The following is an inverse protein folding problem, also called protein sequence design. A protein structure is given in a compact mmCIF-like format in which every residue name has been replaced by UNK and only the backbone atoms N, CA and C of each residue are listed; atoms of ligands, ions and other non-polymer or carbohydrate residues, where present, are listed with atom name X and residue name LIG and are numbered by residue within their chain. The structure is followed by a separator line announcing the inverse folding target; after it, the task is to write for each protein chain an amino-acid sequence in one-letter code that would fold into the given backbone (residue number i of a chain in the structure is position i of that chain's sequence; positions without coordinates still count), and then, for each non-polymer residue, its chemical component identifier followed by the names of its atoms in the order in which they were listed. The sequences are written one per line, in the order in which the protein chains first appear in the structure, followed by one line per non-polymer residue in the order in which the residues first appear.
data_IF_997778304201
#
_entry.id   IF_997778304201
#
_cell.length_a   1.000
_cell.length_b   1.000
_cell.length_c   1.000
_cell.angle_alpha   90.00
_cell.angle_beta   90.00
_cell.angle_gamma   90.00
#
_symmetry.space_group_name_H-M   'P 1'
#
loop_
_entity.id
_entity.type
_entity.pdbx_description
1 polymer ?
#
# COMPACT_ATOMS: atom_id res chain seq x y z
N UNK A 1 44.10 15.91 -26.12
CA UNK A 1 44.89 15.23 -26.32
C UNK A 1 44.05 14.11 -25.42
N UNK A 2 43.92 12.60 -25.68
CA UNK A 2 43.28 11.49 -25.18
C UNK A 2 43.43 10.51 -25.89
N UNK A 3 42.98 9.24 -25.53
CA UNK A 3 43.15 8.83 -24.45
C UNK A 3 44.42 7.88 -24.41
N UNK A 4 44.44 7.04 -23.05
CA UNK A 4 44.71 5.72 -23.01
C UNK A 4 44.51 4.85 -22.59
N UNK A 5 43.37 3.36 -22.36
CA UNK A 5 43.40 2.58 -21.78
C UNK A 5 43.11 1.19 -22.39
N UNK A 6 43.96 -0.17 -21.83
CA UNK A 6 43.05 -1.78 -22.50
C UNK A 6 43.55 -2.10 -21.12
N UNK A 7 42.87 -3.63 -20.84
CA UNK A 7 43.02 -4.62 -21.79
C UNK A 7 41.38 -5.65 -21.18
N UNK A 8 40.27 -6.29 -21.99
CA UNK A 8 39.93 -7.54 -21.95
C UNK A 8 40.70 -8.43 -22.34
N UNK A 9 40.70 -9.63 -21.50
CA UNK A 9 40.90 -11.36 -22.22
C UNK A 9 40.94 -12.12 -21.07
N UNK A 10 40.74 -13.30 -20.87
CA UNK A 10 39.11 -13.67 -22.17
C UNK A 10 38.49 -15.09 -21.58
N UNK A 11 38.07 -16.02 -21.99
CA UNK A 11 37.38 -17.31 -21.47
C UNK A 11 37.31 -18.47 -22.49
N UNK A 12 37.52 -19.79 -21.25
CA UNK A 12 37.93 -21.35 -22.06
C UNK A 12 37.02 -22.13 -21.06
N UNK A 13 36.76 -23.18 -21.14
CA UNK A 13 35.50 -24.12 -20.73
C UNK A 13 36.41 -25.06 -21.62
N UNK A 14 36.48 -26.68 -20.87
CA UNK A 14 36.14 -27.38 -21.17
C UNK A 14 36.86 -28.70 -20.18
N UNK A 15 36.76 -30.03 -20.13
CA UNK A 15 35.38 -30.93 -19.67
C UNK A 15 36.05 -32.50 -19.86
N UNK A 16 35.33 -33.07 -18.68
CA UNK A 16 34.72 -34.48 -18.63
C UNK A 16 35.97 -35.43 -18.43
N UNK A 17 35.78 -36.65 -17.38
CA UNK A 17 36.52 -37.70 -17.32
C UNK A 17 35.98 -38.18 -16.49
N UNK A 18 35.87 -39.88 -16.73
CA UNK A 18 35.43 -40.34 -15.08
C UNK A 18 35.60 -41.92 -15.51
N UNK A 19 36.05 -42.74 -13.91
CA UNK A 19 34.81 -44.30 -13.76
C UNK A 19 35.65 -44.84 -12.99
N UNK A 20 34.35 -45.57 -11.92
CA UNK A 20 34.24 -46.84 -11.07
C UNK A 20 34.97 -46.93 -9.94
N UNK A 21 33.73 -47.61 -8.65
CA UNK A 21 33.88 -47.87 -7.36
C UNK A 21 33.79 -49.77 -7.47
N UNK A 22 33.55 -50.17 -6.04
CA UNK A 22 33.32 -49.86 -4.97
C UNK A 22 34.69 -50.17 -3.99
N UNK A 23 34.43 -50.15 -2.54
CA UNK A 23 33.48 -50.54 -1.44
C UNK A 23 34.32 -49.86 -0.37
N UNK A 24 33.38 -50.21 1.16
CA UNK A 24 32.16 -51.17 1.30
C UNK A 24 31.74 -50.58 2.54
N UNK A 25 30.75 -50.92 3.07
CA UNK A 25 29.13 -50.50 4.52
C UNK A 25 30.27 -51.58 5.74
N UNK A 26 29.30 -51.70 7.28
CA UNK A 26 28.19 -51.08 7.42
C UNK A 26 28.43 -49.67 8.42
N UNK A 27 26.95 -49.35 9.39
CA UNK A 27 26.48 -49.35 10.71
C UNK A 27 26.57 -47.62 11.08
N UNK A 28 25.77 -47.19 12.11
CA UNK A 28 25.78 -45.71 12.47
C UNK A 28 24.25 -44.81 11.96
N UNK A 29 23.21 -45.75 11.77
CA UNK A 29 22.22 -45.11 11.62
C UNK A 29 21.30 -45.14 13.01
N UNK A 30 21.35 -43.71 13.23
CA UNK A 30 20.03 -43.53 14.78
C UNK A 30 18.89 -43.90 14.56
N UNK A 31 18.26 -44.75 15.69
CA UNK A 31 17.16 -45.55 15.59
C UNK A 31 15.76 -44.58 16.04
N UNK A 32 14.85 -44.54 14.93
CA UNK A 32 13.90 -43.27 15.27
C UNK A 32 13.24 -43.99 14.12
N UNK A 33 12.47 -45.47 14.85
CA UNK A 33 11.61 -46.14 13.82
C UNK A 33 9.76 -45.43 15.10
N UNK A 34 9.17 -44.35 15.06
CA UNK A 34 8.08 -44.61 15.93
C UNK A 34 7.06 -45.45 15.08
N UNK A 35 5.95 -45.83 16.09
CA UNK A 35 5.31 -46.91 15.71
C UNK A 35 4.34 -46.67 14.50
N UNK A 36 4.50 -47.33 13.32
CA UNK A 36 3.71 -46.88 11.93
C UNK A 36 3.15 -48.37 12.06
N UNK A 37 1.86 -48.42 12.54
CA UNK A 37 1.04 -49.96 12.61
C UNK A 37 0.84 -50.35 11.43
N UNK A 38 1.50 -51.14 11.23
CA UNK A 38 1.14 -51.99 9.50
C UNK A 38 -0.36 -53.31 10.17
N UNK A 39 -1.50 -52.27 9.64
CA UNK A 39 -2.70 -52.95 9.24
C UNK A 39 -2.63 -53.39 8.05
N UNK A 40 -2.59 -55.26 8.11
CA UNK A 40 -2.90 -55.53 6.51
C UNK A 40 -3.89 -54.70 5.59
N UNK A 41 -3.52 -55.18 3.99
CA UNK A 41 -4.98 -54.37 3.55
C UNK A 41 -5.64 -55.88 3.21
N UNK A 42 -7.04 -55.93 4.43
CA UNK A 42 -8.36 -56.35 4.22
C UNK A 42 -9.39 -55.66 4.38
N UNK A 43 -10.21 -55.91 2.92
CA UNK A 43 -11.71 -55.32 3.18
C UNK A 43 -12.20 -53.86 3.17
N UNK A 44 -12.73 -53.07 2.48
CA UNK A 44 -13.53 -52.10 2.71
C UNK A 44 -14.05 -50.90 3.52
N UNK A 45 -12.64 -50.38 3.22
CA UNK A 45 -12.75 -48.80 3.16
C UNK A 45 -13.28 -48.55 2.36
N UNK A 46 -14.53 -47.43 2.23
CA UNK A 46 -15.12 -46.28 0.96
C UNK A 46 -13.62 -45.60 1.06
N UNK A 47 -13.30 -45.27 -0.09
CA UNK A 47 -12.19 -43.98 -0.44
C UNK A 47 -13.36 -42.68 0.12
N UNK A 48 -13.07 -41.89 1.29
CA UNK A 48 -13.34 -40.93 1.80
C UNK A 48 -12.82 -40.18 0.45
N UNK A 49 -13.35 -39.19 0.05
CA UNK A 49 -12.99 -37.69 -1.28
C UNK A 49 -12.58 -37.03 -0.42
N UNK A 50 -11.13 -37.61 0.26
CA UNK A 50 -10.63 -35.98 0.49
C UNK A 50 -10.32 -34.95 -0.08
N UNK A 51 -11.16 -34.25 0.07
CA UNK A 51 -11.96 -32.76 -0.53
C UNK A 51 -10.56 -32.12 -1.38
N UNK A 52 -9.84 -32.46 -2.42
CA UNK A 52 -9.48 -31.55 -3.12
C UNK A 52 -10.39 -30.22 -3.26
N UNK A 53 -10.87 -29.73 -2.33
CA UNK A 53 -10.85 -28.49 -2.33
C UNK A 53 -9.72 -27.60 -2.79
N UNK A 54 -9.87 -27.28 -4.33
CA UNK A 54 -8.60 -26.00 -4.49
C UNK A 54 -8.82 -24.86 -3.10
N UNK A 55 -7.53 -25.39 -2.46
CA UNK A 55 -7.00 -24.36 -1.39
C UNK A 55 -7.07 -23.17 -2.21
N UNK A 56 -8.22 -22.36 -1.84
CA UNK A 56 -8.68 -21.23 -2.83
C UNK A 56 -7.43 -20.13 -2.29
N UNK A 57 -6.25 -19.86 -3.39
CA UNK A 57 -5.44 -19.35 -2.93
C UNK A 57 -5.57 -17.73 -3.12
N UNK A 58 -5.33 -17.43 -2.09
CA UNK A 58 -6.24 -16.25 -1.27
C UNK A 58 -5.14 -14.74 -2.24
N UNK A 59 -6.02 -14.70 -3.52
CA UNK A 59 -5.11 -13.62 -4.39
C UNK A 59 -5.63 -12.47 -4.23
N UNK A 60 -5.07 -12.16 -3.15
CA UNK A 60 -5.60 -10.88 -2.76
C UNK A 60 -4.50 -9.88 -3.65
N UNK A 61 -4.96 -9.06 -4.25
CA UNK A 61 -3.94 -8.26 -5.03
C UNK A 61 -3.74 -6.90 -4.03
N UNK A 62 -2.65 -6.27 -4.80
CA UNK A 62 -2.24 -5.04 -3.44
C UNK A 62 -3.06 -4.01 -3.41
N UNK A 63 -3.85 -3.72 -4.29
CA UNK A 63 -5.52 -2.96 -4.14
C UNK A 63 -6.06 -3.44 -3.13
N UNK A 64 -6.51 -5.07 -2.91
CA UNK A 64 -6.99 -5.12 -1.91
C UNK A 64 -6.25 -5.74 -0.42
N UNK A 65 -5.41 -5.32 -0.21
CA UNK A 65 -4.73 -5.59 0.61
C UNK A 65 -4.25 -4.05 1.34
N UNK A 66 -3.60 -3.01 0.60
CA UNK A 66 -3.72 -1.73 0.97
C UNK A 66 -5.39 -0.70 1.51
N UNK A 67 -6.24 -1.64 0.56
CA UNK A 67 -7.90 -1.03 0.97
C UNK A 67 -7.90 -2.17 2.47
N UNK A 68 -7.32 -2.99 2.79
CA UNK A 68 -7.51 -3.83 4.01
C UNK A 68 -6.58 -3.34 5.27
N UNK A 69 -5.63 -2.72 4.64
CA UNK A 69 -5.18 -2.23 5.88
C UNK A 69 -5.70 -0.18 6.36
N UNK A 70 -5.84 0.84 5.15
CA UNK A 70 -6.93 1.53 4.88
C UNK A 70 -8.01 1.72 6.01
N UNK A 71 -9.14 0.19 5.73
CA UNK A 71 -10.16 0.24 6.59
C UNK A 71 -9.90 -0.16 8.08
N UNK A 72 -8.72 -0.24 8.42
CA UNK A 72 -8.26 -0.83 9.94
C UNK A 72 -8.20 0.67 10.63
N UNK A 73 -8.00 1.74 9.99
CA UNK A 73 -8.06 3.22 10.55
C UNK A 73 -9.09 3.68 10.48
N UNK A 74 -10.36 3.62 9.36
CA UNK A 74 -11.41 4.01 8.87
C UNK A 74 -12.32 2.92 8.05
N UNK A 75 -13.21 2.85 8.87
CA UNK A 75 -13.92 1.63 8.16
C UNK A 75 -15.24 2.36 7.17
N UNK A 76 -15.10 3.36 7.07
CA UNK A 76 -15.85 4.07 5.99
C UNK A 76 -15.29 4.37 4.89
N UNK A 77 -14.38 3.94 4.70
CA UNK A 77 -13.34 3.57 3.26
C UNK A 77 -14.00 3.11 2.08
N UNK A 78 -14.01 3.05 1.68
CA UNK A 78 -14.84 2.27 0.71
C UNK A 78 -14.10 1.69 -0.63
N UNK A 79 -12.76 2.80 -1.21
CA UNK A 79 -11.96 2.61 -2.04
C UNK A 79 -10.65 3.99 -1.72
N UNK A 80 -9.74 3.63 -2.88
CA UNK A 80 -9.14 5.25 -2.82
C UNK A 80 -9.00 5.49 -4.64
N UNK A 81 -8.82 6.45 -5.02
CA UNK A 81 -8.96 6.77 -6.50
C UNK A 81 -7.27 7.20 -6.87
N UNK A 82 -6.25 7.26 -6.14
CA UNK A 82 -5.14 8.02 -6.43
C UNK A 82 -4.10 7.51 -5.49
N UNK A 83 -3.18 6.79 -5.30
CA UNK A 83 -2.00 6.19 -4.52
C UNK A 83 -0.51 7.37 -4.98
N UNK A 84 -0.10 8.05 -4.01
CA UNK A 84 1.29 8.83 -3.93
C UNK A 84 2.47 7.42 -3.43
N UNK A 85 2.99 7.11 -3.82
CA UNK A 85 4.55 6.13 -2.80
C UNK A 85 5.32 6.65 -2.07
N UNK A 86 5.71 8.03 -2.17
CA UNK A 86 6.00 9.08 -1.46
C UNK A 86 5.58 10.37 -0.50
N UNK A 87 4.96 10.76 0.03
CA UNK A 87 4.46 11.54 0.70
C UNK A 87 4.94 12.57 2.29
N UNK A 88 5.50 13.63 2.02
CA UNK A 88 6.15 14.03 3.48
C UNK A 88 4.98 15.03 3.92
N UNK A 89 4.52 15.19 5.01
CA UNK A 89 3.50 16.41 5.63
C UNK A 89 4.64 17.80 6.38
N UNK A 90 4.18 18.99 5.97
CA UNK A 90 4.60 19.64 6.16
C UNK A 90 3.02 20.61 7.15
N UNK A 91 3.68 21.65 7.62
CA UNK A 91 2.51 22.53 8.31
C UNK A 91 2.83 23.59 8.13
N UNK A 92 2.30 25.03 8.05
CA UNK A 92 2.19 26.11 7.86
C UNK A 92 2.46 26.82 9.29
N UNK A 93 4.10 27.01 10.22
CA UNK A 93 3.92 27.62 11.19
C UNK A 93 3.07 29.05 11.20
N UNK A 94 3.09 30.02 12.33
CA UNK A 94 2.05 31.31 12.27
C UNK A 94 3.51 32.22 11.75
N UNK A 95 4.54 32.07 11.88
CA UNK A 95 5.52 32.95 10.71
C UNK A 95 5.51 32.81 9.54
N UNK A 96 4.38 32.31 9.07
CA UNK A 96 4.15 31.79 7.92
C UNK A 96 5.76 30.78 6.71
N UNK A 97 6.31 29.93 7.60
CA UNK A 97 7.60 29.09 7.33
C UNK A 97 6.94 27.55 7.34
N UNK A 98 7.47 26.94 6.88
CA UNK A 98 6.94 25.02 6.69
C UNK A 98 7.85 24.82 7.72
N UNK A 99 7.24 24.00 8.14
CA UNK A 99 7.68 23.08 9.20
C UNK A 99 7.50 21.69 8.87
N UNK A 100 8.26 20.71 8.94
CA UNK A 100 7.86 18.94 9.03
C UNK A 100 7.39 18.27 10.05
N UNK A 101 6.62 17.84 9.29
CA UNK A 101 5.64 17.50 10.21
C UNK A 101 5.90 15.56 11.24
N UNK A 102 7.21 14.96 10.93
CA UNK A 102 7.76 14.22 10.95
C UNK A 102 6.60 12.68 10.71
N UNK A 103 5.52 13.10 9.53
CA UNK A 103 4.79 12.32 9.11
C UNK A 103 4.99 11.97 7.83
N UNK A 104 5.79 10.69 7.30
CA UNK A 104 6.35 10.68 5.77
C UNK A 104 6.06 8.90 5.52
N UNK A 105 5.42 8.60 4.05
CA UNK A 105 5.05 7.53 3.80
C UNK A 105 4.09 7.64 2.79
N UNK A 106 3.42 6.67 1.92
CA UNK A 106 2.17 6.47 1.18
C UNK A 106 1.41 7.14 1.54
N UNK A 107 0.65 8.00 0.34
CA UNK A 107 -0.54 8.75 0.57
C UNK A 107 -1.61 7.96 -0.37
N UNK A 108 -3.00 8.34 0.28
CA UNK A 108 -4.06 7.80 -0.49
C UNK A 108 -5.30 8.93 -0.86
N UNK A 109 -5.77 8.79 -1.96
CA UNK A 109 -6.90 9.99 -2.06
C UNK A 109 -7.94 8.91 -1.98
N UNK A 110 -8.99 9.08 -1.17
CA UNK A 110 -9.87 7.87 -0.53
C UNK A 110 -11.07 8.34 -0.32
N UNK A 111 -12.06 7.44 -0.63
CA UNK A 111 -13.73 7.53 -1.22
C UNK A 111 -14.11 6.78 -0.20
N UNK A 112 -14.66 7.51 0.63
CA UNK A 112 -15.66 7.24 1.69
C UNK A 112 -16.79 7.17 1.55
N UNK A 113 -18.00 6.18 2.61
CA UNK A 113 -19.65 6.49 2.67
C UNK A 113 -19.03 7.91 2.88
N UNK A 114 -20.87 7.96 2.18
CA UNK A 114 -21.82 9.21 2.50
C UNK A 114 -21.88 9.16 3.55
N UNK A 115 -22.24 10.72 4.39
CA UNK A 115 -23.09 10.93 5.15
C UNK A 115 -24.53 11.07 5.04
N UNK A 116 -25.29 9.98 5.95
CA UNK A 116 -26.90 10.43 6.02
C UNK A 116 -26.75 11.19 7.31
N UNK A 117 -26.06 11.49 8.22
CA UNK A 117 -27.14 12.08 9.22
C UNK A 117 -27.71 13.30 9.29
N UNK A 118 -26.97 14.39 7.89
CA UNK A 118 -28.08 15.53 7.72
C UNK A 118 -29.15 15.31 7.02
N UNK A 119 -29.63 13.67 6.88
CA UNK A 119 -31.07 13.56 5.87
C UNK A 119 -30.70 13.78 4.47
N UNK A 120 -29.90 14.12 3.77
CA UNK A 120 -29.12 14.38 2.60
C UNK A 120 -27.39 13.56 2.41
N UNK A 121 -27.48 12.54 1.39
CA UNK A 121 -26.48 12.00 0.96
C UNK A 121 -25.30 13.14 0.66
N UNK A 122 -24.81 13.25 2.16
CA UNK A 122 -23.17 14.49 2.19
C UNK A 122 -22.16 13.35 1.31
N UNK A 123 -21.56 13.60 -0.19
CA UNK A 123 -20.25 12.79 -0.87
C UNK A 123 -19.09 13.24 0.46
N UNK A 124 -18.42 11.88 1.11
CA UNK A 124 -16.95 11.94 1.65
C UNK A 124 -16.04 11.59 1.11
N UNK A 125 -14.55 12.18 0.95
CA UNK A 125 -13.17 11.65 0.99
C UNK A 125 -12.44 12.54 1.58
N UNK A 126 -11.43 11.77 1.76
CA UNK A 126 -10.21 11.98 3.03
C UNK A 126 -8.59 11.57 1.97
N UNK A 127 -7.87 12.51 2.04
CA UNK A 127 -6.22 12.49 2.58
C UNK A 127 -5.54 11.73 3.65
N UNK A 128 -5.28 10.52 2.90
CA UNK A 128 -4.62 9.16 4.18
C UNK A 128 -3.53 9.20 3.97
N UNK A 129 -2.33 9.38 4.58
CA UNK A 129 -0.90 9.27 4.85
C UNK A 129 -0.51 8.23 6.02
N UNK A 130 -0.26 7.34 5.02
CA UNK A 130 0.47 5.60 6.14
C UNK A 130 1.82 6.54 6.65
N UNK A 131 1.98 6.08 7.78
CA UNK A 131 3.56 6.81 8.46
C UNK A 131 4.17 5.59 8.09
N UNK A 132 5.92 5.67 7.89
CA UNK A 132 6.59 4.59 8.14
C UNK A 132 7.86 4.86 8.82
N UNK A 133 7.66 6.12 9.34
CA UNK A 133 8.52 6.34 10.72
C UNK A 133 8.02 6.65 12.16
N UNK A 134 6.76 6.74 12.16
CA UNK A 134 6.23 6.88 13.14
C UNK A 134 4.71 6.27 13.40
N UNK A 135 3.88 5.68 14.28
CA UNK A 135 2.72 5.29 14.77
C UNK A 135 1.06 6.53 13.90
N UNK A 136 1.90 7.77 14.20
CA UNK A 136 0.86 8.90 14.11
C UNK A 136 0.66 8.87 12.47
N UNK A 137 -0.45 8.40 11.91
CA UNK A 137 -0.46 8.99 10.92
C UNK A 137 -1.15 10.14 10.22
N UNK A 138 -1.34 10.59 9.07
CA UNK A 138 -1.95 11.69 8.71
C UNK A 138 -3.25 11.73 8.66
N UNK A 139 -4.59 12.50 8.36
CA UNK A 139 -5.74 12.52 7.87
C UNK A 139 -6.36 13.73 7.47
N UNK A 140 -6.53 13.87 6.76
CA UNK A 140 -6.97 14.87 5.98
C UNK A 140 -8.42 14.70 5.68
N UNK A 141 -9.85 15.72 5.92
CA UNK A 141 -11.45 15.27 5.36
C UNK A 141 -11.21 16.18 4.51
N UNK A 142 -11.36 16.13 3.24
CA UNK A 142 -11.69 16.97 2.32
C UNK A 142 -13.24 17.80 2.56
N UNK A 143 -14.19 17.36 3.06
CA UNK A 143 -15.13 18.09 3.84
C UNK A 143 -14.73 19.67 4.60
N UNK A 144 -13.76 19.26 5.25
CA UNK A 144 -13.19 20.30 6.58
C UNK A 144 -12.07 21.41 4.80
N UNK A 145 -11.94 21.14 3.79
CA UNK A 145 -11.18 21.93 3.16
C UNK A 145 -11.90 23.29 2.50
N UNK A 146 -10.98 24.13 2.85
CA UNK A 146 -11.78 25.65 2.22
C UNK A 146 -10.73 25.64 0.86
N UNK A 147 -9.67 25.14 0.67
CA UNK A 147 -8.91 25.16 -0.83
C UNK A 147 -8.26 24.52 -0.71
N UNK A 148 -7.66 24.20 -2.30
CA UNK A 148 -6.33 23.68 -2.57
C UNK A 148 -5.78 23.79 -3.57
N UNK A 149 -4.49 23.77 -3.89
CA UNK A 149 -3.90 23.80 -4.81
C UNK A 149 -2.49 22.93 -5.23
N UNK A 150 -1.74 22.70 -6.40
CA UNK A 150 -0.68 22.13 -6.43
C UNK A 150 0.12 22.59 -6.71
N UNK A 151 1.35 23.28 -6.17
CA UNK A 151 2.50 24.07 -6.49
C UNK A 151 3.58 22.83 -7.06
N UNK A 152 4.16 22.93 -8.25
CA UNK A 152 4.66 22.04 -8.58
C UNK A 152 4.76 20.59 -8.22
N UNK A 153 5.34 20.30 -6.84
CA UNK A 153 5.34 18.66 -6.13
C UNK A 153 4.33 19.13 -4.87
N UNK A 154 4.25 20.02 -4.65
CA UNK A 154 3.80 20.66 -2.98
C UNK A 154 2.39 20.73 -3.29
N UNK A 155 1.42 19.91 -2.86
CA UNK A 155 -0.16 19.74 -2.62
C UNK A 155 -0.50 20.75 -1.25
N UNK A 156 -0.87 21.73 -1.71
CA UNK A 156 -1.33 22.83 -0.74
C UNK A 156 -2.95 22.56 -0.20
N UNK A 157 -2.88 22.71 1.19
CA UNK A 157 -4.59 22.57 1.56
C UNK A 157 -4.66 23.42 2.56
N UNK A 158 -5.54 24.10 2.39
CA UNK A 158 -6.22 24.95 3.33
C UNK A 158 -7.39 24.37 4.30
N UNK A 159 -7.36 24.39 5.31
CA UNK A 159 -8.72 23.68 6.18
C UNK A 159 -9.56 24.79 6.63
N UNK A 160 -10.95 24.43 7.26
CA UNK A 160 -11.78 25.67 7.71
C UNK A 160 -10.85 26.60 9.05
N UNK A 161 -10.37 25.56 9.68
CA UNK A 161 -9.44 26.32 10.93
C UNK A 161 -8.33 27.29 10.47
N UNK A 162 -8.19 27.48 9.47
CA UNK A 162 -6.93 28.41 8.48
C UNK A 162 -5.65 27.50 8.78
N UNK A 163 -5.89 26.44 8.60
CA UNK A 163 -4.47 25.77 8.84
C UNK A 163 -4.00 25.39 7.94
N UNK A 164 -2.85 26.20 7.14
CA UNK A 164 -2.30 25.61 6.10
C UNK A 164 -1.25 24.39 6.15
N UNK A 165 -1.92 23.27 5.37
CA UNK A 165 -1.04 21.89 5.15
C UNK A 165 -0.14 21.81 3.79
N UNK A 166 0.71 21.36 3.91
CA UNK A 166 1.49 21.45 2.12
C UNK A 166 1.94 19.40 2.60
N UNK A 167 1.59 18.96 1.27
CA UNK A 167 2.25 17.53 1.10
C UNK A 167 2.91 17.51 0.20
N UNK A 168 4.48 17.03 0.24
CA UNK A 168 5.34 16.93 -0.54
C UNK A 168 5.17 15.66 -1.71
N UNK A 169 4.85 15.37 -2.70
CA UNK A 169 4.86 13.98 -3.71
C UNK A 169 5.53 13.75 -4.42
N UNK A 170 5.89 12.62 -4.67
CA UNK A 170 6.95 12.62 -5.90
C UNK A 170 6.45 12.94 -7.39
N UNK A 171 7.29 14.02 -8.20
CA UNK A 171 6.65 14.22 -9.60
C UNK A 171 5.64 13.40 -10.06
N UNK A 172 6.42 12.60 -10.83
CA UNK A 172 5.58 11.64 -11.19
C UNK A 172 4.08 10.99 -10.81
N UNK A 173 3.62 11.31 -9.91
CA UNK A 173 2.15 10.93 -9.15
C UNK A 173 1.86 11.96 -8.85
N UNK A 174 2.34 13.34 -8.25
CA UNK A 174 2.07 14.97 -7.88
C UNK A 174 0.71 15.31 -8.79
N UNK A 175 0.79 15.44 -10.23
CA UNK A 175 -0.35 15.89 -10.84
C UNK A 175 -1.56 15.13 -11.09
N UNK A 176 -1.33 13.59 -11.11
CA UNK A 176 -2.32 12.53 -11.49
C UNK A 176 -3.09 12.35 -9.81
N UNK A 177 -2.42 12.84 -8.45
CA UNK A 177 -3.14 12.95 -7.67
C UNK A 177 -3.94 13.94 -7.18
N UNK A 178 -3.34 14.92 -7.50
CA UNK A 178 -3.89 16.89 -7.58
C UNK A 178 -5.45 16.39 -8.24
N UNK A 179 -5.31 15.83 -9.71
CA UNK A 179 -6.16 15.58 -10.36
C UNK A 179 -8.10 14.99 -9.64
N UNK A 180 -6.96 13.51 -9.17
CA UNK A 180 -8.03 12.93 -8.47
C UNK A 180 -8.27 13.55 -6.98
N UNK A 181 -7.37 14.56 -6.52
CA UNK A 181 -8.47 15.39 -5.18
C UNK A 181 -9.35 16.26 -5.30
N UNK A 182 -8.97 17.16 -7.19
CA UNK A 182 -9.78 17.92 -7.11
C UNK A 182 -11.57 16.77 -8.00
N UNK A 183 -11.42 16.06 -8.21
CA UNK A 183 -12.18 14.81 -8.64
C UNK A 183 -13.35 14.98 -7.83
N UNK A 184 -12.75 14.44 -6.47
CA UNK A 184 -13.45 14.08 -4.87
C UNK A 184 -13.71 15.37 -4.04
N UNK A 185 -12.94 16.37 -4.52
CA UNK A 185 -13.59 18.14 -3.17
C UNK A 185 -14.07 18.88 -4.20
N UNK A 186 -14.50 18.72 -5.33
CA UNK A 186 -15.31 19.65 -6.00
C UNK A 186 -16.82 19.81 -5.79
N UNK A 187 -17.19 18.13 -5.88
CA UNK A 187 -18.63 17.98 -5.31
C UNK A 187 -19.29 18.71 -4.04
N UNK A 188 -17.93 17.82 -2.79
CA UNK A 188 -17.80 18.49 -1.82
C UNK A 188 -17.86 19.98 -1.40
N UNK A 189 -17.37 20.93 -1.77
CA UNK A 189 -17.01 22.15 -1.91
C UNK A 189 -18.16 22.72 -2.46
N UNK A 190 -19.14 22.70 -3.33
CA UNK A 190 -20.31 22.97 -4.15
C UNK A 190 -21.29 22.75 -3.85
N UNK A 191 -21.43 21.64 -2.90
CA UNK A 191 -22.60 21.26 -2.08
C UNK A 191 -22.34 22.24 -0.87
N UNK A 192 -21.50 22.43 -0.05
CA UNK A 192 -20.87 23.39 1.09
C UNK A 192 -21.19 24.82 0.68
N UNK A 193 -21.18 25.47 -0.72
CA UNK A 193 -21.51 26.36 -1.15
C UNK A 193 -23.34 26.48 -1.09
N UNK A 194 -23.66 25.75 -1.57
CA UNK A 194 -25.14 25.68 -1.93
C UNK A 194 -25.73 25.62 -0.41
N UNK A 195 -25.28 24.92 0.60
CA UNK A 195 -25.92 24.97 2.04
C UNK A 195 -25.54 26.67 3.08
N UNK A 196 -24.45 26.80 3.33
CA UNK A 196 -23.66 28.20 3.05
C UNK A 196 -24.72 29.91 2.35
N UNK A 197 -25.54 29.34 1.86
CA UNK A 197 -26.38 30.47 0.92
C UNK A 197 -27.89 30.50 1.39
N UNK A 198 -28.41 29.14 2.35
CA UNK A 198 -29.90 29.48 3.17
C UNK A 198 -29.67 29.41 4.14
N UNK A 199 -28.68 30.55 4.81
CA UNK A 199 -28.69 31.15 6.06
C UNK A 199 -28.27 31.98 6.11
#
# INVERSE_FOLDING_TARGET
MAPSTPRKLQYQISATGASRLPDRMPAGTSDYESDAIYLEPSASALPLPLALQPEKQDSRTINDMNLAVLRRYDSTIKGYSAMSHNATLYKMNNDKQWEESGVKGPLFVCIQTADLSTGRPASRACIFVLNRQALENAFIDLTTVKHCELQDQLLIVVTNDDKVLGLHLDAESAGKTYSHVLEQWEPIRDVKKLAGRQT
#
